data_IF_440915172721
#
_entry.id   IF_440915172721
#
_cell.length_a   1.000
_cell.length_b   1.000
_cell.length_c   1.000
_cell.angle_alpha   90.00
_cell.angle_beta   90.00
_cell.angle_gamma   90.00
#
_symmetry.space_group_name_H-M   'P 1'
#
loop_
_entity.id
_entity.type
_entity.pdbx_description
1 polymer ?
#
# COMPACT_ATOMS: atom_id res chain seq x y z
N UNK A 1 -56.52 3.57 34.98
CA UNK A 1 -54.97 2.90 36.35
C UNK A 1 -53.93 2.75 35.32
N UNK A 2 -53.41 3.84 35.70
CA UNK A 2 -51.98 4.18 36.87
C UNK A 2 -51.28 3.29 37.14
N UNK A 3 -49.86 3.20 36.85
CA UNK A 3 -48.84 3.20 38.14
C UNK A 3 -47.24 2.92 36.82
N UNK A 4 -46.94 4.07 36.82
CA UNK A 4 -45.99 4.96 37.22
C UNK A 4 -44.21 4.05 37.47
N UNK A 5 -43.53 5.00 36.65
CA UNK A 5 -42.16 5.17 36.98
C UNK A 5 -40.90 4.17 37.99
N UNK A 6 -40.04 4.42 37.34
CA UNK A 6 -39.05 4.13 37.98
C UNK A 6 -37.48 4.16 37.02
N UNK A 7 -36.74 5.49 37.29
CA UNK A 7 -35.78 6.02 36.68
C UNK A 7 -34.34 5.82 37.51
N UNK A 8 -33.71 4.91 38.00
CA UNK A 8 -32.50 4.80 38.30
C UNK A 8 -31.66 5.21 37.68
N UNK A 9 -31.41 6.39 37.91
CA UNK A 9 -30.05 7.55 37.76
C UNK A 9 -28.58 7.35 38.41
N UNK A 10 -27.75 6.25 37.67
CA UNK A 10 -26.47 5.94 38.18
C UNK A 10 -25.40 7.04 38.51
N UNK A 11 -25.29 8.18 39.21
CA UNK A 11 -23.74 8.69 39.70
C UNK A 11 -22.68 8.06 39.18
N UNK A 12 -22.03 8.78 38.42
CA UNK A 12 -20.74 8.40 38.05
C UNK A 12 -19.95 9.69 39.22
N UNK A 13 -19.10 9.47 40.33
CA UNK A 13 -18.67 10.42 41.43
C UNK A 13 -16.91 9.97 40.57
N UNK A 14 -16.66 11.70 40.20
CA UNK A 14 -15.27 11.74 39.68
C UNK A 14 -14.22 12.30 41.19
N UNK A 15 -13.62 11.50 40.68
CA UNK A 15 -12.64 11.92 42.27
C UNK A 15 -11.43 12.45 41.70
N UNK A 16 -11.16 13.03 41.58
CA UNK A 16 -10.20 14.75 41.49
C UNK A 16 -9.05 14.50 42.64
N UNK A 17 -7.71 14.03 42.36
CA UNK A 17 -6.69 13.87 43.36
C UNK A 17 -5.63 14.94 42.83
N UNK A 18 -5.44 15.81 43.92
CA UNK A 18 -4.48 17.39 44.04
C UNK A 18 -3.50 16.25 44.22
N UNK A 19 -2.73 16.47 43.13
CA UNK A 19 -0.83 16.39 43.32
C UNK A 19 -0.21 17.66 43.98
N UNK A 20 0.23 18.03 45.32
CA UNK A 20 1.19 18.76 45.82
C UNK A 20 2.57 18.72 45.83
N UNK A 21 2.95 19.32 44.36
CA UNK A 21 4.57 19.39 44.30
C UNK A 21 5.07 20.29 45.61
N UNK A 22 6.09 19.60 46.59
CA UNK A 22 6.69 20.51 47.78
C UNK A 22 8.34 20.58 47.28
N UNK A 23 8.09 21.69 46.66
CA UNK A 23 9.93 22.06 46.19
C UNK A 23 10.83 22.93 47.68
N UNK A 24 11.62 22.15 47.94
CA UNK A 24 12.73 22.16 49.19
C UNK A 24 13.87 22.78 48.21
N UNK A 25 14.61 23.88 48.09
CA UNK A 25 15.60 24.17 48.05
C UNK A 25 16.89 23.92 49.17
N UNK A 26 18.15 23.61 48.83
CA UNK A 26 19.39 23.54 50.07
C UNK A 26 20.28 24.40 49.41
N UNK A 27 20.39 25.17 49.90
CA UNK A 27 21.49 25.99 49.92
C UNK A 27 22.99 25.90 50.58
N UNK A 28 23.93 24.91 50.42
CA UNK A 28 25.19 25.59 50.90
C UNK A 28 26.55 25.70 50.52
N UNK A 29 26.71 26.89 51.33
CA UNK A 29 27.75 27.52 51.14
C UNK A 29 29.58 26.81 51.51
N UNK A 30 30.09 27.08 51.38
CA UNK A 30 31.10 27.89 51.86
C UNK A 30 32.61 26.64 50.92
N UNK A 31 33.77 27.65 51.12
CA UNK A 31 35.03 26.78 51.71
C UNK A 31 35.96 27.02 50.53
N UNK A 32 36.96 28.22 50.06
CA UNK A 32 37.71 28.19 49.29
C UNK A 32 38.92 28.14 50.24
N UNK A 33 40.18 27.30 49.92
CA UNK A 33 41.29 27.46 50.59
C UNK A 33 42.55 28.29 49.72
N UNK A 34 43.46 28.99 50.90
CA UNK A 34 44.55 29.96 50.54
C UNK A 34 45.14 29.31 49.08
N UNK A 35 45.86 30.42 48.19
CA UNK A 35 46.58 30.56 47.46
C UNK A 35 47.77 29.95 48.20
N UNK A 36 49.12 29.21 48.02
CA UNK A 36 50.41 28.95 48.13
C UNK A 36 51.36 29.68 46.96
N UNK A 37 51.79 30.37 47.17
CA UNK A 37 52.57 31.31 46.18
C UNK A 37 53.95 30.00 46.03
N UNK A 38 54.12 30.32 44.60
CA UNK A 38 55.27 29.50 43.92
C UNK A 38 56.70 30.38 43.66
N UNK A 39 57.70 29.69 43.74
CA UNK A 39 59.02 30.51 43.58
C UNK A 39 58.77 30.88 42.16
N UNK A 40 60.13 32.35 42.06
CA UNK A 40 60.20 32.81 40.93
C UNK A 40 61.54 31.92 39.87
N UNK A 41 61.24 31.88 38.24
CA UNK A 41 61.25 30.78 37.49
C UNK A 41 63.00 31.43 37.38
N UNK A 42 64.11 30.63 37.47
CA UNK A 42 65.46 30.79 36.68
C UNK A 42 65.26 30.71 35.49
N UNK A 43 66.12 32.37 34.35
CA UNK A 43 66.58 32.14 33.22
C UNK A 43 67.52 30.80 32.48
N UNK A 44 66.52 30.65 31.51
CA UNK A 44 67.09 29.36 30.81
C UNK A 44 67.95 29.82 29.54
N UNK A 45 69.09 29.48 29.22
CA UNK A 45 70.28 29.69 28.50
C UNK A 45 69.40 30.42 26.91
N UNK A 46 69.66 30.89 25.68
CA UNK A 46 69.62 31.32 24.67
C UNK A 46 69.24 30.14 23.80
N UNK A 47 68.44 29.80 23.11
CA UNK A 47 68.05 28.60 21.96
C UNK A 47 68.62 29.55 20.66
N UNK A 48 69.15 28.88 20.18
CA UNK A 48 69.83 28.65 18.51
C UNK A 48 68.80 28.50 17.64
N UNK A 49 68.37 29.81 16.60
CA UNK A 49 67.77 29.52 15.80
C UNK A 49 67.40 28.48 14.90
N UNK A 50 66.61 27.88 15.09
CA UNK A 50 65.95 26.35 13.95
C UNK A 50 65.76 27.19 12.88
N UNK A 51 65.86 26.57 11.48
CA UNK A 51 65.68 27.07 10.12
C UNK A 51 64.41 27.38 9.81
N UNK A 52 63.81 28.13 8.92
CA UNK A 52 62.50 28.84 8.61
C UNK A 52 61.88 27.04 8.26
N UNK A 53 60.60 26.73 9.00
CA UNK A 53 59.98 25.67 8.50
C UNK A 53 58.90 26.36 7.18
N UNK A 54 59.21 25.08 6.41
CA UNK A 54 58.43 25.50 4.68
C UNK A 54 57.11 25.36 4.76
N UNK A 55 56.06 26.17 4.58
CA UNK A 55 54.74 26.01 4.79
C UNK A 55 54.12 25.09 4.02
N UNK A 56 53.59 24.49 4.60
CA UNK A 56 52.67 23.07 4.06
C UNK A 56 51.66 23.77 3.50
N UNK A 57 51.58 22.93 1.94
CA UNK A 57 50.62 23.73 1.00
C UNK A 57 48.98 23.56 1.54
N UNK A 58 48.66 25.04 1.37
CA UNK A 58 47.09 25.14 2.07
C UNK A 58 46.50 24.29 1.76
N UNK A 59 45.67 23.25 2.42
CA UNK A 59 44.92 22.58 2.22
C UNK A 59 43.47 23.32 1.64
N UNK A 60 43.24 23.30 0.28
CA UNK A 60 42.08 23.57 -0.51
C UNK A 60 40.96 23.14 -0.06
N UNK A 61 40.46 23.63 0.80
CA UNK A 61 38.73 23.01 0.79
C UNK A 61 38.00 22.60 -0.06
N UNK A 62 38.18 21.58 -0.64
CA UNK A 62 36.93 21.22 -1.70
C UNK A 62 35.85 21.97 -1.29
N UNK A 63 35.13 22.69 -2.72
CA UNK A 63 33.84 23.51 -2.30
C UNK A 63 32.67 22.58 -1.86
N UNK A 64 32.11 23.06 -0.90
CA UNK A 64 30.72 22.66 0.15
C UNK A 64 29.83 22.22 -0.87
N UNK A 65 29.59 21.13 -1.71
CA UNK A 65 28.67 21.17 -2.41
C UNK A 65 27.16 21.89 -1.97
N UNK A 66 26.56 22.73 -2.21
CA UNK A 66 25.03 23.30 -2.11
C UNK A 66 24.79 21.79 -2.07
N UNK A 67 23.54 22.08 -0.82
CA UNK A 67 22.91 20.66 -0.75
C UNK A 67 21.70 20.09 -1.93
N UNK A 68 22.26 18.95 -2.38
CA UNK A 68 21.85 18.68 -3.54
C UNK A 68 20.09 18.52 -2.84
N UNK A 69 19.14 19.57 -4.10
CA UNK A 69 17.77 19.74 -3.45
C UNK A 69 17.39 18.27 -3.60
N UNK A 70 15.92 18.10 -2.49
CA UNK A 70 15.28 17.20 -2.47
C UNK A 70 14.56 16.45 -4.01
N UNK A 71 13.83 15.25 -3.77
CA UNK A 71 13.37 14.23 -5.43
C UNK A 71 12.06 14.08 -4.28
N UNK A 72 10.74 14.93 -4.89
CA UNK A 72 9.87 14.96 -4.25
C UNK A 72 8.64 13.72 -5.16
N UNK A 73 8.36 12.63 -4.52
CA UNK A 73 7.60 11.80 -4.85
C UNK A 73 6.20 12.17 -4.49
N UNK A 74 4.51 12.17 -5.24
CA UNK A 74 3.80 12.39 -4.86
C UNK A 74 3.14 11.20 -3.88
N UNK A 75 2.13 11.65 -3.14
CA UNK A 75 1.36 10.11 -2.40
C UNK A 75 0.06 10.90 -2.95
N UNK A 76 -0.98 9.79 -3.84
CA UNK A 76 -2.62 10.24 -3.61
C UNK A 76 -2.83 9.31 -3.35
N UNK A 77 -3.84 8.52 -2.03
CA UNK A 77 -4.49 7.78 -1.95
C UNK A 77 -5.52 7.91 -0.95
N UNK A 78 -6.60 7.35 -0.42
CA UNK A 78 -7.40 7.53 0.31
C UNK A 78 -6.95 7.19 1.84
N UNK A 79 -6.97 8.11 3.06
CA UNK A 79 -6.36 8.64 4.04
C UNK A 79 -7.59 8.81 5.05
N UNK A 80 -8.85 8.73 4.49
CA UNK A 80 -10.28 9.14 5.49
C UNK A 80 -11.39 8.62 5.56
N UNK A 81 -11.71 7.46 4.39
CA UNK A 81 -12.50 7.31 3.14
C UNK A 81 -12.37 5.55 3.81
N UNK A 82 -13.44 5.03 2.64
CA UNK A 82 -13.97 3.62 2.55
C UNK A 82 -12.47 2.73 2.60
N UNK A 83 -11.19 3.39 1.87
CA UNK A 83 -10.18 3.14 1.32
C UNK A 83 -8.69 3.04 2.23
N UNK A 84 -9.09 3.58 2.93
CA UNK A 84 -8.01 4.33 4.48
C UNK A 84 -7.19 3.16 5.06
N UNK A 85 -7.72 2.08 4.97
CA UNK A 85 -7.11 1.00 6.00
C UNK A 85 -5.90 0.56 4.79
N UNK A 86 -6.02 0.84 3.45
CA UNK A 86 -5.67 0.51 1.93
C UNK A 86 -4.20 1.45 1.94
N UNK A 87 -4.66 2.50 2.38
CA UNK A 87 -4.11 3.78 2.04
C UNK A 87 -3.25 3.87 3.25
N UNK A 88 -2.90 3.03 4.23
CA UNK A 88 -2.73 3.38 5.63
C UNK A 88 -1.37 2.47 5.00
N UNK A 89 -1.02 1.21 4.38
CA UNK A 89 -0.41 0.30 3.78
C UNK A 89 0.29 1.05 2.72
N UNK A 90 0.17 1.60 1.80
CA UNK A 90 0.32 2.04 1.20
C UNK A 90 1.37 3.56 1.21
N UNK A 91 0.86 4.09 2.21
CA UNK A 91 1.56 5.21 2.67
C UNK A 91 3.12 4.65 3.80
N UNK A 92 2.85 3.63 4.30
CA UNK A 92 3.92 2.87 5.26
C UNK A 92 4.76 2.55 4.25
N UNK A 93 4.62 2.08 3.38
CA UNK A 93 5.46 0.89 1.97
C UNK A 93 6.20 1.61 1.74
N UNK A 94 5.65 3.31 0.70
CA UNK A 94 6.31 4.39 0.62
C UNK A 94 7.21 5.12 1.68
N UNK A 95 7.14 5.09 2.40
CA UNK A 95 7.63 5.81 3.60
C UNK A 95 8.70 5.04 4.18
N UNK A 96 8.95 3.58 4.21
CA UNK A 96 10.10 3.07 4.10
C UNK A 96 10.66 2.72 3.20
N UNK A 97 10.35 2.56 2.27
CA UNK A 97 11.76 2.75 0.90
C UNK A 97 11.96 4.09 1.05
N UNK A 98 11.53 5.54 1.05
CA UNK A 98 11.95 6.91 1.05
C UNK A 98 12.86 6.65 2.51
N UNK A 99 12.68 5.93 3.69
CA UNK A 99 13.86 5.91 4.27
C UNK A 99 15.22 5.65 4.24
N UNK A 100 14.65 3.84 4.11
CA UNK A 100 15.86 3.26 3.39
C UNK A 100 16.95 3.87 2.32
N UNK A 101 16.14 4.79 1.22
CA UNK A 101 17.00 4.96 0.33
C UNK A 101 17.95 6.48 0.84
N UNK A 102 16.96 7.06 2.15
CA UNK A 102 17.60 8.20 2.37
C UNK A 102 19.16 8.42 3.13
N UNK A 103 18.85 6.87 4.08
CA UNK A 103 19.45 6.05 5.35
C UNK A 103 21.09 5.87 4.05
N UNK A 104 20.70 5.21 3.25
CA UNK A 104 22.27 5.49 2.13
C UNK A 104 22.58 6.01 1.72
N UNK A 105 22.20 7.13 2.00
CA UNK A 105 22.39 8.82 1.20
C UNK A 105 21.69 9.35 -0.03
N UNK A 106 20.61 8.82 -0.03
CA UNK A 106 19.43 9.31 -1.39
C UNK A 106 20.07 8.80 -2.47
N UNK A 107 19.43 9.43 -3.72
CA UNK A 107 19.60 9.43 -5.15
C UNK A 107 20.65 10.32 -5.34
N UNK A 108 21.95 9.74 -5.59
CA UNK A 108 22.83 10.82 -6.31
C UNK A 108 23.39 12.17 -5.14
N UNK A 109 22.93 11.85 -4.08
CA UNK A 109 23.27 12.81 -2.50
C UNK A 109 21.67 13.75 -2.32
N UNK A 110 20.75 13.02 -3.21
CA UNK A 110 19.53 13.97 -3.28
C UNK A 110 18.50 12.93 -2.51
N UNK A 111 18.22 13.84 -1.28
CA UNK A 111 17.04 12.58 -0.28
C UNK A 111 15.56 12.97 -1.10
N UNK A 112 15.09 11.80 -0.65
CA UNK A 112 13.70 11.52 -1.32
C UNK A 112 12.46 12.42 -0.19
N UNK A 113 11.77 13.17 -0.98
CA UNK A 113 10.44 13.33 0.20
C UNK A 113 8.96 13.11 -0.38
N UNK A 114 8.37 12.60 0.59
CA UNK A 114 7.16 11.85 0.34
C UNK A 114 6.30 13.35 0.39
N UNK A 115 5.45 13.89 -0.39
CA UNK A 115 4.56 14.45 -0.41
C UNK A 115 2.63 14.06 -0.28
N UNK A 116 2.57 13.68 0.71
CA UNK A 116 0.89 13.30 0.69
C UNK A 116 -0.50 14.19 0.29
N UNK A 117 -1.49 13.67 -0.38
CA UNK A 117 -2.59 14.22 -0.35
C UNK A 117 -3.90 13.16 -0.05
N UNK A 118 -4.61 13.34 0.07
CA UNK A 118 -5.80 12.59 0.63
C UNK A 118 -6.62 13.07 -0.40
N UNK A 119 -6.84 11.64 -0.97
CA UNK A 119 -7.97 11.88 -2.40
C UNK A 119 -9.57 11.56 -1.85
N UNK A 120 -9.71 11.25 -0.38
CA UNK A 120 -10.82 10.89 -0.10
C UNK A 120 -12.16 10.01 -0.79
N UNK A 121 -11.73 9.20 -1.32
CA UNK A 121 -12.26 8.16 -2.54
C UNK A 121 -13.45 9.05 -3.96
N UNK A 122 -12.76 10.40 -3.90
CA UNK A 122 -13.37 10.78 -4.83
C UNK A 122 -12.67 11.53 -5.99
N UNK A 123 -13.30 11.42 -7.02
CA UNK A 123 -12.64 11.88 -8.53
C UNK A 123 -12.28 13.09 -8.76
N UNK A 124 -13.11 14.31 -8.17
CA UNK A 124 -13.12 15.14 -8.60
C UNK A 124 -11.89 15.97 -7.60
N UNK A 125 -11.98 15.66 -6.01
CA UNK A 125 -11.16 15.47 -5.26
C UNK A 125 -10.07 15.31 -5.33
N UNK A 126 -9.75 13.80 -6.23
CA UNK A 126 -8.79 13.25 -6.32
C UNK A 126 -7.61 14.06 -7.34
N UNK A 127 -8.16 14.31 -8.69
CA UNK A 127 -7.69 15.66 -10.15
C UNK A 127 -7.16 16.57 -9.33
N UNK A 128 -8.47 17.43 -8.08
CA UNK A 128 -7.20 19.05 -7.65
C UNK A 128 -6.39 18.37 -7.04
N UNK A 129 -6.30 17.27 -5.78
CA UNK A 129 -4.99 16.81 -5.34
C UNK A 129 -4.22 16.31 -6.20
N UNK A 130 -4.01 15.92 -7.22
CA UNK A 130 -3.12 15.38 -8.11
C UNK A 130 -2.29 16.78 -8.49
N UNK A 131 -3.23 18.09 -9.43
CA UNK A 131 -2.78 19.28 -9.66
C UNK A 131 -2.01 19.47 -8.89
N UNK A 132 -2.37 19.81 -7.49
CA UNK A 132 -1.69 20.26 -6.42
C UNK A 132 -0.31 19.72 -6.44
N UNK A 133 -0.09 18.23 -6.16
CA UNK A 133 1.11 17.57 -6.11
C UNK A 133 2.05 18.09 -7.51
N UNK A 134 1.44 18.04 -8.40
CA UNK A 134 2.46 18.57 -9.95
C UNK A 134 2.84 19.99 -9.85
N UNK A 135 2.03 21.06 -9.14
CA UNK A 135 2.18 22.45 -8.83
C UNK A 135 3.61 21.89 -7.68
N UNK A 136 3.90 21.16 -6.98
CA UNK A 136 4.66 21.35 -5.59
C UNK A 136 6.26 20.55 -6.37
N UNK A 137 5.92 20.38 -7.63
CA UNK A 137 7.17 20.00 -8.54
C UNK A 137 7.44 17.81 -8.07
N UNK A 138 6.73 17.25 -7.89
CA UNK A 138 6.93 16.16 -7.73
C UNK A 138 7.29 15.01 -9.19
N UNK A 139 7.90 14.23 -9.02
CA UNK A 139 8.82 13.71 -10.47
C UNK A 139 7.44 12.53 -10.87
N UNK A 140 6.82 11.70 -9.76
CA UNK A 140 5.75 11.02 -9.85
C UNK A 140 4.92 10.90 -9.28
N UNK A 141 3.97 10.64 -9.02
CA UNK A 141 2.42 10.35 -8.06
C UNK A 141 2.47 8.68 -8.12
N UNK A 142 2.23 8.10 -6.94
CA UNK A 142 1.65 6.67 -6.86
C UNK A 142 0.88 6.74 -5.38
N UNK A 143 0.14 5.41 -5.29
CA UNK A 143 -0.90 5.10 -4.55
C UNK A 143 -2.01 5.29 -4.82
N UNK A 144 -2.56 5.38 -5.80
CA UNK A 144 -4.15 5.27 -6.43
C UNK A 144 -4.53 4.18 -5.84
N UNK A 145 -5.91 3.69 -5.67
CA UNK A 145 -6.62 2.85 -5.04
C UNK A 145 -7.58 2.79 -5.57
N UNK A 146 -8.63 3.71 -5.72
CA UNK A 146 -10.03 3.70 -6.24
C UNK A 146 -10.11 3.88 -7.53
N UNK A 147 -10.89 2.94 -8.26
CA UNK A 147 -11.29 3.04 -9.83
C UNK A 147 -11.67 4.69 -10.22
N UNK A 148 -12.71 4.67 -9.39
CA UNK A 148 -13.32 6.11 -9.31
C UNK A 148 -12.57 7.19 -9.37
N UNK A 149 -10.97 7.45 -8.73
CA UNK A 149 -10.15 8.12 -8.68
C UNK A 149 -9.31 7.78 -9.93
N UNK A 150 -8.62 6.83 -10.04
CA UNK A 150 -7.66 6.73 -11.12
C UNK A 150 -7.81 6.78 -12.32
N UNK A 151 -9.38 6.54 -13.04
CA UNK A 151 -9.48 6.80 -13.93
C UNK A 151 -9.41 8.44 -14.51
N UNK A 152 -9.87 9.57 -14.01
CA UNK A 152 -9.43 10.76 -14.01
C UNK A 152 -8.38 11.70 -13.78
N UNK A 153 -7.38 10.71 -12.87
CA UNK A 153 -6.20 11.10 -12.29
C UNK A 153 -5.34 10.47 -13.38
N UNK A 154 -5.39 9.48 -13.74
CA UNK A 154 -4.63 8.90 -15.49
C UNK A 154 -5.03 9.99 -16.68
N UNK A 155 -6.32 10.44 -16.93
CA UNK A 155 -6.67 11.34 -17.98
C UNK A 155 -5.73 12.52 -17.73
N UNK A 156 -5.38 13.08 -16.13
CA UNK A 156 -4.97 14.35 -15.90
C UNK A 156 -3.97 14.32 -16.27
N UNK A 157 -2.79 12.96 -15.97
CA UNK A 157 -1.34 12.34 -15.43
C UNK A 157 -1.47 12.68 -17.23
N UNK A 158 -1.48 12.17 -18.66
CA UNK A 158 -1.69 12.22 -20.07
C UNK A 158 -1.22 13.81 -20.42
N UNK A 159 -2.49 15.02 -19.47
CA UNK A 159 -2.20 16.07 -20.27
C UNK A 159 -1.20 16.66 -19.16
N UNK A 160 -0.37 16.58 -18.12
CA UNK A 160 0.59 17.24 -17.35
C UNK A 160 1.84 16.69 -17.24
N UNK A 161 1.80 15.57 -17.98
CA UNK A 161 3.36 14.82 -18.58
C UNK A 161 3.73 13.95 -17.11
N UNK A 162 3.19 13.70 -16.05
CA UNK A 162 3.75 13.24 -14.75
C UNK A 162 3.01 12.34 -14.49
N UNK A 163 4.16 11.23 -14.41
CA UNK A 163 3.75 9.90 -14.34
C UNK A 163 3.02 9.60 -12.69
N UNK A 164 2.15 8.54 -13.27
CA UNK A 164 1.37 8.05 -12.41
C UNK A 164 0.99 6.98 -12.06
N UNK A 165 1.45 5.90 -10.62
CA UNK A 165 1.28 4.79 -10.46
C UNK A 165 0.20 4.05 -9.82
N UNK A 166 -0.81 3.25 -10.28
CA UNK A 166 -2.38 2.87 -10.06
C UNK A 166 -1.72 1.61 -8.96
N UNK A 167 -2.03 1.33 -8.36
CA UNK A 167 -2.31 0.01 -7.05
C UNK A 167 -2.87 -0.86 -7.22
N UNK A 168 -4.42 -0.23 -6.58
CA UNK A 168 -5.71 -1.39 -7.24
C UNK A 168 -6.71 -0.91 -8.20
N UNK A 169 -6.29 0.66 -8.81
CA UNK A 169 -7.54 0.73 -9.46
C UNK A 169 -7.76 -0.10 -11.25
N UNK A 170 -8.49 -0.89 -11.04
CA UNK A 170 -8.15 -1.98 -11.91
C UNK A 170 -9.19 -1.71 -12.93
N UNK A 171 -10.05 -0.68 -13.04
CA UNK A 171 -10.80 -0.38 -14.01
C UNK A 171 -10.49 -0.27 -15.66
N UNK A 172 -10.71 -0.81 -16.85
CA UNK A 172 -9.91 -1.10 -17.97
C UNK A 172 -10.39 0.46 -18.57
N UNK A 173 -11.23 1.17 -18.15
CA UNK A 173 -11.01 2.91 -18.28
C UNK A 173 -10.15 3.86 -18.32
N UNK A 174 -9.49 3.56 -17.16
CA UNK A 174 -7.85 4.09 -16.41
C UNK A 174 -6.95 4.17 -17.49
N UNK A 175 -6.53 3.43 -18.43
CA UNK A 175 -5.77 3.17 -19.75
C UNK A 175 -6.66 3.53 -21.22
N UNK A 176 -5.45 3.97 -22.10
CA UNK A 176 -6.26 4.15 -23.18
C UNK A 176 -4.69 4.08 -24.22
N UNK A 177 -4.93 3.74 -25.38
CA UNK A 177 -3.68 2.88 -26.33
C UNK A 177 -2.73 3.87 -26.39
N UNK A 178 -3.07 5.16 -25.92
CA UNK A 178 -2.27 6.49 -25.82
C UNK A 178 -1.58 6.80 -24.83
N UNK A 179 -1.71 5.69 -23.47
CA UNK A 179 -1.67 6.48 -22.45
C UNK A 179 0.41 6.07 -22.13
N UNK A 180 0.87 7.20 -21.76
CA UNK A 180 2.34 7.03 -21.60
C UNK A 180 2.40 7.35 -19.99
N UNK A 181 1.91 8.21 -19.39
CA UNK A 181 2.01 8.51 -17.84
C UNK A 181 1.33 7.61 -16.81
N UNK A 182 0.69 6.73 -17.44
CA UNK A 182 0.12 5.74 -16.29
C UNK A 182 0.68 4.32 -15.94
N UNK A 183 1.10 4.13 -15.20
CA UNK A 183 1.26 2.42 -14.83
C UNK A 183 0.61 2.02 -13.74
N UNK A 184 0.44 0.42 -14.29
CA UNK A 184 -0.30 -0.48 -12.79
C UNK A 184 0.67 -1.07 -12.31
N UNK A 185 0.58 -1.26 -10.98
CA UNK A 185 1.43 -1.85 -10.35
C UNK A 185 1.20 -2.96 -9.70
N UNK A 186 -0.26 -2.97 -9.49
CA UNK A 186 -0.83 -4.78 -8.79
C UNK A 186 -1.63 -5.17 -9.00
N UNK A 187 -3.44 -4.27 -9.29
CA UNK A 187 -4.24 -4.75 -9.57
C UNK A 187 -4.00 -4.45 -11.20
N UNK A 188 -4.02 -5.63 -12.25
CA UNK A 188 -4.93 -5.61 -13.41
C UNK A 188 -5.74 -5.28 -13.79
N UNK A 189 -6.05 -4.61 -14.78
CA UNK A 189 -7.09 -4.73 -15.74
C UNK A 189 -8.42 -5.34 -15.34
N UNK A 190 -9.54 -4.94 -15.09
CA UNK A 190 -10.70 -5.99 -14.86
C UNK A 190 -10.82 -7.47 -15.85
N UNK A 191 -10.43 -7.34 -17.50
CA UNK A 191 -10.51 -7.95 -18.06
C UNK A 191 -9.55 -9.35 -17.88
N UNK A 192 -8.26 -8.92 -16.83
CA UNK A 192 -6.89 -9.68 -17.10
C UNK A 192 -7.66 -10.66 -15.61
N UNK A 193 -8.06 -10.29 -14.69
CA UNK A 193 -8.67 -11.07 -13.37
C UNK A 193 -9.74 -12.16 -13.92
N UNK A 194 -10.70 -12.11 -14.41
CA UNK A 194 -11.70 -12.85 -14.57
C UNK A 194 -11.47 -14.58 -15.08
N UNK A 195 -10.07 -14.22 -15.46
CA UNK A 195 -9.70 -15.46 -16.37
C UNK A 195 -8.97 -16.61 -15.42
N UNK A 196 -8.04 -16.37 -14.57
CA UNK A 196 -7.75 -17.00 -13.55
C UNK A 196 -8.97 -17.71 -12.13
N UNK A 197 -9.54 -16.61 -12.01
CA UNK A 197 -11.45 -17.22 -11.34
C UNK A 197 -11.67 -18.28 -11.90
N UNK A 198 -11.93 -17.98 -13.32
CA UNK A 198 -12.69 -19.12 -14.16
C UNK A 198 -12.08 -20.30 -14.38
N UNK A 199 -10.76 -20.93 -14.75
CA UNK A 199 -9.69 -21.36 -14.28
C UNK A 199 -9.64 -22.49 -12.95
N UNK A 200 -9.92 -22.03 -11.90
CA UNK A 200 -9.98 -21.87 -10.73
C UNK A 200 -11.03 -22.78 -10.15
N UNK A 201 -11.99 -22.00 -10.92
CA UNK A 201 -13.52 -22.69 -10.68
C UNK A 201 -13.60 -24.20 -11.32
N UNK A 202 -13.18 -24.33 -12.76
CA UNK A 202 -12.71 -25.34 -13.66
C UNK A 202 -11.60 -26.26 -12.81
N UNK A 203 -10.55 -26.31 -11.90
CA UNK A 203 -9.72 -27.01 -11.71
C UNK A 203 -10.35 -27.40 -10.57
N UNK A 204 -11.72 -26.96 -9.66
CA UNK A 204 -12.14 -27.11 -8.31
C UNK A 204 -13.42 -28.37 -9.19
N UNK A 205 -13.91 -28.36 -10.51
CA UNK A 205 -14.87 -29.01 -11.08
C UNK A 205 -16.48 -28.43 -10.42
N UNK A 206 -16.17 -26.89 -10.42
CA UNK A 206 -17.52 -25.82 -10.04
C UNK A 206 -18.22 -26.28 -11.80
N UNK A 207 -19.37 -26.01 -11.50
CA UNK A 207 -20.42 -26.00 -12.55
C UNK A 207 -21.32 -24.78 -12.65
N UNK A 208 -21.45 -24.16 -11.73
CA UNK A 208 -21.87 -23.01 -11.33
C UNK A 208 -21.47 -21.93 -10.40
N UNK A 209 -21.39 -20.90 -10.65
CA UNK A 209 -20.69 -19.52 -9.97
C UNK A 209 -21.37 -18.55 -9.71
N UNK A 210 -21.41 -18.13 -8.62
CA UNK A 210 -22.18 -17.03 -8.46
C UNK A 210 -21.00 -15.70 -8.14
N UNK A 211 -21.51 -14.16 -8.65
CA UNK A 211 -20.83 -13.08 -8.17
C UNK A 211 -21.55 -12.04 -7.55
N UNK A 212 -20.83 -11.26 -6.22
CA UNK A 212 -21.54 -10.47 -5.74
C UNK A 212 -20.31 -9.21 -6.07
N UNK A 213 -20.95 -8.19 -6.64
CA UNK A 213 -19.61 -6.82 -7.39
C UNK A 213 -20.47 -5.71 -6.63
N UNK A 214 -19.62 -4.82 -6.32
CA UNK A 214 -19.09 -4.12 -5.70
C UNK A 214 -19.88 -2.58 -6.97
N UNK A 215 -20.89 -1.74 -6.29
CA UNK A 215 -21.82 -0.75 -7.77
C UNK A 215 -20.88 0.67 -7.61
N UNK A 216 -19.43 0.63 -8.01
CA UNK A 216 -18.75 1.43 -8.23
C UNK A 216 -17.66 1.33 -9.18
N UNK A 217 -17.04 1.47 -10.58
CA UNK A 217 -16.04 1.51 -11.38
C UNK A 217 -15.35 0.21 -11.89
N UNK A 218 -14.60 0.10 -10.73
CA UNK A 218 -14.23 -1.78 -10.97
C UNK A 218 -14.93 -2.36 -10.68
N UNK A 219 -15.97 -2.87 -9.93
CA UNK A 219 -17.13 -3.54 -9.70
C UNK A 219 -18.07 -3.73 -10.92
N UNK A 220 -18.35 -2.70 -11.86
CA UNK A 220 -19.14 -2.18 -13.18
C UNK A 220 -18.18 -3.16 -14.34
N UNK A 221 -16.75 -2.96 -14.32
CA UNK A 221 -15.84 -3.21 -15.16
C UNK A 221 -15.21 -4.95 -14.77
N UNK A 222 -15.10 -5.50 -13.78
CA UNK A 222 -15.41 -6.64 -13.57
C UNK A 222 -16.36 -7.77 -13.53
N UNK A 223 -17.85 -7.11 -13.25
CA UNK A 223 -19.09 -7.69 -13.70
C UNK A 223 -19.04 -8.25 -15.19
N UNK A 224 -18.75 -7.11 -16.37
CA UNK A 224 -18.53 -6.92 -17.60
C UNK A 224 -17.37 -8.33 -17.68
N UNK A 225 -16.01 -7.84 -17.56
CA UNK A 225 -14.74 -8.65 -17.73
C UNK A 225 -15.23 -10.35 -17.23
N UNK A 226 -16.33 -10.74 -16.30
CA UNK A 226 -16.55 -11.82 -15.75
C UNK A 226 -17.83 -12.27 -17.09
N UNK A 227 -18.40 -11.85 -17.30
CA UNK A 227 -19.60 -11.66 -18.11
C UNK A 227 -19.03 -12.38 -19.70
N UNK A 228 -18.33 -11.95 -19.96
CA UNK A 228 -17.33 -12.37 -21.41
C UNK A 228 -16.32 -13.32 -21.44
N UNK A 229 -15.98 -13.69 -20.02
CA UNK A 229 -15.29 -14.63 -19.82
C UNK A 229 -16.15 -16.17 -19.46
N UNK A 230 -16.99 -16.08 -18.50
CA UNK A 230 -18.21 -17.24 -18.00
C UNK A 230 -18.81 -17.50 -19.49
N UNK A 231 -19.60 -16.68 -20.12
CA UNK A 231 -19.90 -16.82 -21.73
C UNK A 231 -20.52 -18.19 -21.89
N UNK A 232 -19.44 -18.90 -22.61
CA UNK A 232 -19.12 -20.01 -23.00
C UNK A 232 -18.17 -21.07 -22.62
N UNK A 233 -18.06 -21.26 -21.39
CA UNK A 233 -16.92 -21.57 -20.59
C UNK A 233 -17.62 -23.25 -20.08
N UNK A 234 -19.05 -23.24 -20.07
CA UNK A 234 -19.63 -24.45 -20.00
C UNK A 234 -19.87 -24.30 -17.78
N UNK A 235 -19.52 -23.28 -17.70
CA UNK A 235 -20.58 -22.95 -15.93
C UNK A 235 -20.96 -21.81 -16.06
N UNK A 236 -22.39 -22.46 -15.60
CA UNK A 236 -23.41 -21.51 -15.44
C UNK A 236 -22.98 -20.24 -14.56
N UNK A 237 -23.58 -19.13 -14.60
CA UNK A 237 -22.89 -17.94 -13.53
C UNK A 237 -24.16 -17.40 -13.38
N UNK A 238 -24.63 -16.30 -12.01
CA UNK A 238 -25.05 -15.27 -12.28
C UNK A 238 -24.28 -14.16 -11.39
N UNK A 239 -24.57 -13.05 -11.95
CA UNK A 239 -24.09 -12.20 -11.00
C UNK A 239 -24.99 -10.57 -10.64
N UNK A 240 -24.50 -10.51 -9.57
CA UNK A 240 -25.36 -9.36 -8.95
C UNK A 240 -24.66 -8.14 -8.25
N UNK A 241 -25.16 -6.80 -8.35
CA UNK A 241 -24.25 -5.65 -7.90
C UNK A 241 -25.01 -5.20 -6.90
N UNK A 242 -24.19 -5.04 -6.19
CA UNK A 242 -24.48 -4.41 -4.34
C UNK A 242 -23.79 -3.64 -3.84
N UNK A 243 -24.55 -2.28 -3.75
CA UNK A 243 -24.26 -0.90 -2.93
C UNK A 243 -22.76 -1.39 -2.08
N UNK A 244 -21.89 -0.35 -2.62
CA UNK A 244 -20.35 -0.27 -2.11
C UNK A 244 -20.44 0.27 -0.33
N UNK A 245 -20.08 -0.94 0.84
CA UNK A 245 -20.07 -0.87 2.30
C UNK A 245 -20.09 0.54 2.47
N UNK A 246 -20.22 1.27 4.02
CA UNK A 246 -20.28 0.06 5.13
C UNK A 246 -21.61 0.05 5.00
N UNK A 247 -22.96 0.67 4.93
CA UNK A 247 -24.26 0.24 5.15
C UNK A 247 -25.03 -0.84 4.17
N UNK A 248 -24.27 -1.53 3.53
CA UNK A 248 -25.09 -2.62 2.88
C UNK A 248 -25.33 -4.27 3.52
N UNK A 249 -26.33 -4.07 3.25
CA UNK A 249 -27.31 -5.54 3.84
C UNK A 249 -26.83 -6.56 2.21
N UNK A 250 -25.90 -7.22 2.72
CA UNK A 250 -25.34 -8.28 1.96
C UNK A 250 -26.64 -9.61 1.57
N UNK A 251 -27.36 -9.74 2.81
CA UNK A 251 -28.38 -10.87 2.73
C UNK A 251 -29.40 -11.55 1.60
N UNK A 252 -30.14 -10.39 1.07
CA UNK A 252 -30.97 -10.51 0.18
C UNK A 252 -29.52 -10.70 -1.32
N UNK A 253 -28.12 -10.53 -1.55
CA UNK A 253 -27.64 -11.00 -2.41
C UNK A 253 -26.99 -12.58 -2.19
N UNK A 254 -26.43 -13.03 -0.97
CA UNK A 254 -26.40 -13.84 -0.76
C UNK A 254 -27.50 -15.17 -0.78
N UNK A 255 -28.52 -14.92 -0.65
CA UNK A 255 -29.95 -15.53 -0.87
C UNK A 255 -29.91 -15.78 -2.36
N UNK A 256 -29.56 -15.04 -3.45
CA UNK A 256 -29.89 -15.39 -4.14
C UNK A 256 -28.86 -16.41 -5.45
N UNK A 257 -27.45 -16.14 -4.38
CA UNK A 257 -26.42 -17.13 -4.89
C UNK A 257 -26.54 -18.47 -3.94
N UNK A 258 -27.44 -18.65 -3.41
CA UNK A 258 -28.41 -19.76 -2.85
C UNK A 258 -29.05 -20.27 -3.17
N UNK A 259 -29.98 -19.44 -4.03
CA UNK A 259 -31.10 -20.11 -4.69
C UNK A 259 -30.90 -20.44 -6.13
N UNK A 260 -29.84 -19.95 -6.64
CA UNK A 260 -29.02 -20.15 -7.92
C UNK A 260 -28.07 -21.33 -7.64
N UNK A 261 -27.82 -22.12 -6.45
CA UNK A 261 -27.00 -23.06 -6.31
C UNK A 261 -25.96 -22.94 -6.68
N UNK A 262 -24.85 -21.62 -6.26
CA UNK A 262 -23.42 -21.25 -6.43
C UNK A 262 -22.53 -21.96 -5.59
N UNK A 263 -21.61 -23.34 -5.82
CA UNK A 263 -20.85 -23.87 -5.90
C UNK A 263 -19.22 -23.13 -5.37
N UNK A 264 -19.66 -21.48 -5.74
CA UNK A 264 -17.95 -20.62 -5.51
C UNK A 264 -19.09 -19.21 -5.52
N UNK A 265 -18.74 -18.30 -4.64
CA UNK A 265 -19.02 -17.45 -4.73
C UNK A 265 -17.62 -16.10 -4.92
N UNK A 266 -17.46 -15.31 -5.92
CA UNK A 266 -16.33 -14.28 -6.43
C UNK A 266 -17.09 -13.08 -5.43
N UNK A 267 -16.30 -11.72 -4.80
CA UNK A 267 -16.80 -10.91 -3.81
C UNK A 267 -15.79 -10.06 -4.16
N UNK A 268 -16.10 -8.68 -5.10
CA UNK A 268 -15.49 -7.68 -5.21
C UNK A 268 -16.05 -6.61 -3.94
N UNK A 269 -16.97 -6.99 -2.66
CA UNK A 269 -17.69 -6.33 -2.07
C UNK A 269 -16.43 -5.17 -0.98
N UNK A 270 -15.34 -5.16 -1.36
CA UNK A 270 -14.54 -4.71 -0.04
C UNK A 270 -14.73 -4.50 1.59
N UNK A 271 -13.71 -5.13 2.22
CA UNK A 271 -13.97 -4.93 3.63
C UNK A 271 -14.66 -3.59 4.10
N UNK A 272 -16.07 -4.11 4.63
CA UNK A 272 -16.16 -4.91 5.79
C UNK A 272 -17.32 -6.18 4.42
N UNK A 273 -17.75 -5.79 3.34
CA UNK A 273 -18.24 -6.08 2.53
C UNK A 273 -17.80 -7.81 2.22
N UNK A 274 -16.68 -8.01 1.80
CA UNK A 274 -16.27 -9.42 1.35
C UNK A 274 -16.48 -9.90 3.05
N UNK A 275 -16.15 -9.89 4.60
CA UNK A 275 -16.19 -10.06 5.38
C UNK A 275 -17.81 -10.65 5.51
N UNK A 276 -18.60 -9.70 5.56
CA UNK A 276 -20.11 -9.68 5.60
C UNK A 276 -20.83 -11.28 4.43
N UNK A 277 -20.15 -11.35 3.58
CA UNK A 277 -20.63 -12.22 2.70
C UNK A 277 -20.45 -13.47 2.52
N UNK A 278 -18.87 -13.95 3.02
CA UNK A 278 -18.10 -15.35 3.81
C UNK A 278 -18.85 -15.13 4.96
N UNK A 279 -19.61 -14.14 5.71
CA UNK A 279 -20.31 -14.94 7.05
C UNK A 279 -21.46 -15.42 6.63
N UNK A 280 -22.09 -14.60 5.67
CA UNK A 280 -23.67 -14.82 5.45
C UNK A 280 -23.48 -16.38 4.41
N UNK A 281 -22.45 -16.45 3.91
CA UNK A 281 -22.61 -17.58 2.72
C UNK A 281 -22.32 -19.04 3.74
N UNK A 282 -21.42 -18.84 4.82
CA UNK A 282 -21.78 -20.20 5.79
C UNK A 282 -23.36 -20.09 6.48
N UNK A 283 -23.89 -18.94 6.57
CA UNK A 283 -25.60 -19.05 7.26
C UNK A 283 -26.40 -19.23 6.22
N UNK A 284 -26.34 -18.93 4.83
CA UNK A 284 -27.50 -19.33 4.19
C UNK A 284 -27.13 -19.79 2.69
N UNK A 285 -25.96 -20.33 2.40
CA UNK A 285 -25.54 -20.49 1.35
C UNK A 285 -24.95 -22.23 1.59
N UNK A 286 -25.08 -22.81 2.53
CA UNK A 286 -24.64 -24.01 3.15
C UNK A 286 -22.77 -24.05 3.04
N UNK A 287 -22.09 -22.89 3.39
CA UNK A 287 -21.16 -22.45 3.88
C UNK A 287 -20.63 -22.82 2.15
N UNK A 288 -20.83 -22.50 1.05
CA UNK A 288 -20.10 -22.07 -0.09
C UNK A 288 -18.66 -21.44 0.29
N UNK A 289 -18.03 -21.76 -0.64
CA UNK A 289 -16.32 -20.63 -0.58
C UNK A 289 -16.45 -19.32 -1.12
N UNK A 290 -15.83 -18.54 -1.05
CA UNK A 290 -15.55 -17.56 -1.15
C UNK A 290 -14.48 -16.65 -1.84
N UNK A 291 -14.14 -16.49 -2.53
CA UNK A 291 -13.26 -16.05 -3.16
C UNK A 291 -13.49 -14.36 -3.64
N UNK A 292 -12.48 -13.55 -3.06
CA UNK A 292 -12.14 -12.44 -3.32
C UNK A 292 -11.32 -12.00 -4.64
N UNK A 293 -11.58 -10.58 -4.86
CA UNK A 293 -10.92 -9.99 -5.90
C UNK A 293 -9.44 -8.84 -5.55
N UNK A 294 -8.33 -9.42 -5.64
CA UNK A 294 -7.08 -8.72 -4.95
C UNK A 294 -7.81 -7.42 -3.30
N UNK A 295 -8.17 -8.75 -2.67
CA UNK A 295 -8.60 -7.26 -1.12
C UNK A 295 -7.24 -8.13 -0.14
N UNK A 296 -6.56 -7.39 0.66
CA UNK A 296 -5.44 -7.72 1.28
C UNK A 296 -6.26 -8.84 2.29
N UNK A 297 -5.50 -9.73 2.67
CA UNK A 297 -5.92 -11.23 3.76
C UNK A 297 -6.07 -10.79 5.07
N UNK A 298 -5.11 -9.80 5.40
CA UNK A 298 -5.67 -9.23 6.94
C UNK A 298 -6.85 -8.53 6.95
N UNK A 299 -7.32 -7.54 6.08
CA UNK A 299 -8.84 -6.20 6.35
C UNK A 299 -9.76 -7.78 6.43
N UNK A 300 -9.26 -9.12 5.26
CA UNK A 300 -10.35 -9.90 5.31
C UNK A 300 -10.58 -10.52 6.44
N UNK A 301 -9.51 -11.21 6.73
CA UNK A 301 -9.16 -11.88 8.58
C UNK A 301 -10.09 -10.63 9.67
N UNK A 302 -9.73 -9.55 9.76
CA UNK A 302 -9.89 -8.39 10.42
C UNK A 302 -11.15 -8.42 10.96
N UNK A 303 -12.23 -8.40 9.75
CA UNK A 303 -13.70 -8.07 9.79
C UNK A 303 -14.43 -10.06 9.85
N UNK A 304 -13.55 -10.68 9.60
CA UNK A 304 -14.00 -12.09 9.68
C UNK A 304 -13.73 -13.10 10.58
N UNK A 305 -12.49 -12.95 11.67
CA UNK A 305 -11.70 -13.53 12.66
C UNK A 305 -12.11 -14.96 12.33
N UNK A 306 -12.44 -15.84 12.92
CA UNK A 306 -11.88 -17.48 12.78
C UNK A 306 -12.46 -18.11 11.56
N UNK A 307 -13.80 -17.15 10.88
CA UNK A 307 -14.24 -16.93 10.12
C UNK A 307 -13.78 -17.00 8.83
N UNK A 308 -12.90 -16.50 8.04
CA UNK A 308 -12.16 -16.13 7.26
C UNK A 308 -10.84 -17.94 6.90
N UNK A 309 -10.85 -18.94 7.88
CA UNK A 309 -10.08 -19.87 8.12
C UNK A 309 -10.48 -20.97 7.36
N UNK A 310 -9.79 -21.08 6.00
CA UNK A 310 -10.39 -22.12 5.43
C UNK A 310 -11.85 -21.58 4.58
N UNK A 311 -11.91 -20.45 4.48
CA UNK A 311 -12.90 -20.45 3.75
C UNK A 311 -12.93 -19.06 2.61
N UNK A 312 -12.33 -18.16 3.13
CA UNK A 312 -11.80 -17.21 2.14
C UNK A 312 -10.52 -17.67 1.45
N UNK A 313 -10.42 -17.18 0.46
CA UNK A 313 -9.10 -16.89 -1.09
C UNK A 313 -8.95 -16.04 -1.68
N UNK A 314 -7.81 -15.49 -1.94
CA UNK A 314 -7.89 -14.16 -2.69
C UNK A 314 -6.26 -14.49 -4.23
N UNK A 315 -6.46 -13.48 -4.72
CA UNK A 315 -5.35 -12.92 -5.55
C UNK A 315 -4.55 -12.03 -5.50
N UNK A 316 -3.21 -11.99 -5.01
CA UNK A 316 -1.95 -11.13 -5.01
C UNK A 316 -1.20 -10.51 -5.45
N UNK A 317 -0.56 -9.43 -6.33
CA UNK A 317 1.02 -9.07 -6.69
C UNK A 317 1.75 -9.62 -5.68
N UNK A 318 1.87 -9.41 -4.29
CA UNK A 318 2.64 -9.96 -3.20
C UNK A 318 2.70 -11.12 -3.31
N UNK A 319 3.82 -11.80 -3.77
CA UNK A 319 4.20 -13.45 -2.86
C UNK A 319 4.54 -14.13 -1.49
N UNK A 320 3.50 -13.56 -1.04
CA UNK A 320 3.69 -13.50 0.84
C UNK A 320 4.72 -14.91 1.34
N UNK A 321 4.87 -15.76 0.27
CA UNK A 321 5.79 -17.11 0.49
C UNK A 321 6.74 -17.31 0.39
N UNK A 322 7.06 -15.66 -0.29
CA UNK A 322 8.86 -16.23 -0.82
C UNK A 322 9.78 -15.13 0.30
N UNK A 323 11.31 -15.69 0.24
CA UNK A 323 12.10 -15.05 0.77
C UNK A 323 12.42 -13.44 0.87
N UNK A 324 12.48 -13.11 -0.07
CA UNK A 324 11.82 -11.58 -0.69
C UNK A 324 10.93 -11.04 0.00
N UNK A 325 9.88 -11.31 0.31
CA UNK A 325 8.58 -10.42 1.13
C UNK A 325 9.19 -11.03 2.52
N UNK A 326 9.71 -12.16 3.21
CA UNK A 326 10.14 -12.10 4.42
C UNK A 326 10.52 -11.21 4.83
N UNK A 327 12.16 -11.02 4.66
CA UNK A 327 12.95 -9.76 4.54
C UNK A 327 11.95 -8.47 4.86
N UNK A 328 11.36 -8.25 3.20
CA UNK A 328 10.86 -7.01 3.29
C UNK A 328 9.78 -7.04 4.10
N UNK A 329 8.77 -7.92 4.68
CA UNK A 329 7.91 -7.61 5.79
C UNK A 329 8.65 -7.50 6.90
N UNK A 330 9.69 -8.06 7.77
CA UNK A 330 10.06 -7.96 8.90
C UNK A 330 10.45 -6.22 9.16
N UNK A 331 11.18 -5.84 7.73
CA UNK A 331 11.59 -4.18 8.07
C UNK A 331 10.35 -3.60 7.99
N UNK A 332 9.14 -4.22 7.09
CA UNK A 332 8.08 -2.89 7.69
C UNK A 332 6.98 -3.59 8.88
N UNK A 333 7.49 -4.40 9.52
CA UNK A 333 6.48 -4.47 10.49
C UNK A 333 7.36 -3.81 12.39
N UNK A 334 8.89 -3.94 11.64
CA UNK A 334 9.37 -3.01 12.36
C UNK A 334 9.39 -1.64 12.28
N UNK A 335 8.79 -0.87 11.33
CA UNK A 335 8.88 0.66 10.92
C UNK A 335 7.78 0.85 11.22
N UNK A 336 6.59 -0.08 11.04
CA UNK A 336 4.97 0.82 11.42
C UNK A 336 4.19 0.25 11.68
N UNK A 337 3.08 0.62 12.46
CA UNK A 337 2.66 0.00 13.41
C UNK A 337 1.30 -0.55 12.98
N UNK A 338 1.81 -1.59 11.54
CA UNK A 338 0.39 -2.44 11.38
C UNK A 338 1.48 -3.58 11.74
N UNK A 339 0.48 -4.55 11.43
CA UNK A 339 0.56 -5.77 12.26
C UNK A 339 0.93 -7.30 10.70
N UNK A 340 0.58 -6.96 9.37
CA UNK A 340 0.87 -7.60 8.63
C UNK A 340 1.25 -6.73 7.38
N UNK A 341 2.41 -7.32 6.87
CA UNK A 341 2.11 -6.25 5.39
C UNK A 341 1.67 -6.76 4.30
N UNK A 342 0.48 -5.79 3.77
CA UNK A 342 -0.15 -6.34 2.64
C UNK A 342 0.41 -5.88 1.48
N UNK A 343 0.18 -6.23 0.07
CA UNK A 343 0.34 -6.14 -1.13
C UNK A 343 0.39 -4.97 -1.78
N UNK A 344 -0.72 -4.13 -0.47
CA UNK A 344 -0.41 -2.31 -0.92
C UNK A 344 0.56 -2.14 -0.57
N UNK A 345 1.32 -2.28 0.64
CA UNK A 345 2.29 -1.77 1.20
C UNK A 345 3.49 -2.62 0.13
N UNK A 346 3.93 -3.27 -0.22
CA UNK A 346 4.32 -4.20 -1.21
C UNK A 346 4.42 -2.97 -2.06
N UNK A 347 3.23 -2.79 -3.07
CA UNK A 347 3.13 -2.15 -4.28
C UNK A 347 4.04 -0.43 -3.83
N UNK A 348 3.25 -0.04 -2.66
CA UNK A 348 3.68 1.72 -2.03
C UNK A 348 5.39 1.57 -1.99
N UNK A 349 6.12 0.66 -1.43
CA UNK A 349 7.65 0.46 -0.96
C UNK A 349 8.26 0.24 -2.77
N UNK A 350 8.12 -0.35 -3.42
CA UNK A 350 7.71 -0.87 -4.73
C UNK A 350 7.91 0.91 -5.83
N UNK A 351 6.96 1.63 -5.66
CA UNK A 351 6.66 2.28 -6.44
C UNK A 351 7.81 3.38 -5.68
N UNK A 352 8.29 4.15 -5.01
CA UNK A 352 9.50 4.57 -4.52
C UNK A 352 11.04 4.21 -5.01
N UNK A 353 10.92 2.64 -4.80
CA UNK A 353 12.06 2.06 -5.56
C UNK A 353 12.32 2.25 -6.91
N UNK A 354 11.15 2.24 -8.09
CA UNK A 354 11.17 2.26 -9.10
C UNK A 354 11.56 4.12 -9.70
N UNK A 355 10.84 4.41 -9.13
CA UNK A 355 11.10 6.51 -9.50
C UNK A 355 12.67 6.63 -8.82
N UNK A 356 12.99 6.30 -7.85
CA UNK A 356 14.31 6.29 -7.32
C UNK A 356 15.27 5.93 -8.55
N UNK A 357 15.24 4.86 -8.32
CA UNK A 357 15.97 4.01 -10.09
C UNK A 357 15.52 4.87 -10.93
N UNK A 358 15.22 5.19 -11.74
CA UNK A 358 14.35 5.79 -13.00
C UNK A 358 15.54 7.65 -12.64
N UNK A 359 14.97 8.18 -11.22
CA UNK A 359 15.45 9.32 -11.43
C UNK A 359 16.97 9.22 -11.01
N UNK A 360 17.48 8.02 -10.63
CA UNK A 360 18.83 8.33 -10.55
C UNK A 360 19.65 7.85 -11.95
N UNK A 361 19.23 7.24 -13.08
CA UNK A 361 19.26 6.97 -14.14
C UNK A 361 19.46 8.32 -14.78
N UNK A 362 18.13 9.12 -15.43
CA UNK A 362 17.97 10.19 -16.10
C UNK A 362 17.46 11.35 -15.70
N UNK A 363 17.74 11.51 -14.16
CA UNK A 363 17.32 12.95 -13.83
C UNK A 363 15.78 13.03 -13.49
N UNK A 364 15.14 14.14 -12.62
CA UNK A 364 14.16 14.36 -12.27
C UNK A 364 12.86 14.89 -13.55
N UNK A 365 13.77 15.09 -14.73
CA UNK A 365 12.50 15.30 -15.43
C UNK A 365 11.36 14.29 -15.93
N UNK A 366 10.10 14.62 -15.71
CA UNK A 366 8.84 13.60 -15.44
C UNK A 366 8.85 12.80 -16.74
N UNK A 367 8.95 13.42 -17.50
CA UNK A 367 9.03 12.42 -18.87
C UNK A 367 9.84 11.67 -19.38
N UNK A 368 11.20 11.82 -18.69
CA UNK A 368 12.58 10.95 -18.96
C UNK A 368 11.95 9.75 -17.90
N UNK A 369 11.11 10.48 -16.70
CA UNK A 369 11.22 9.19 -15.96
C UNK A 369 10.16 7.98 -16.11
N UNK A 370 9.07 8.44 -17.01
CA UNK A 370 8.52 7.51 -17.72
C UNK A 370 8.42 6.72 -18.68
N UNK A 371 9.96 7.67 -19.15
CA UNK A 371 10.02 6.89 -20.63
C UNK A 371 10.96 5.65 -19.70
N UNK A 372 11.88 6.03 -19.04
CA UNK A 372 12.51 5.01 -18.31
C UNK A 372 11.56 3.96 -17.61
N UNK A 373 10.71 3.83 -17.22
CA UNK A 373 9.57 3.31 -16.35
C UNK A 373 9.45 2.25 -17.72
N UNK A 374 8.84 2.53 -18.82
CA UNK A 374 8.47 1.72 -20.19
C UNK A 374 9.23 1.31 -20.43
N UNK A 375 10.65 1.37 -20.69
CA UNK A 375 12.17 0.77 -20.95
C UNK A 375 12.27 -0.06 -19.84
N UNK A 376 12.20 -0.10 -18.66
CA UNK A 376 12.97 -1.36 -18.32
C UNK A 376 11.68 -2.17 -17.15
N UNK A 377 12.65 -3.02 -16.70
CA UNK A 377 12.24 -4.33 -16.33
C UNK A 377 12.41 -4.17 -14.67
N UNK A 378 11.68 -4.30 -13.55
CA UNK A 378 11.81 -4.20 -12.44
C UNK A 378 11.69 -5.19 -11.65
N UNK A 379 12.72 -5.80 -10.84
CA UNK A 379 12.53 -6.86 -9.40
C UNK A 379 12.53 -6.27 -8.71
N UNK A 380 11.19 -6.41 -8.09
CA UNK A 380 10.63 -5.61 -6.75
C UNK A 380 10.82 -6.69 -5.57
N UNK A 381 11.35 -6.63 -4.34
CA UNK A 381 11.22 -7.47 -3.08
C UNK A 381 9.53 -7.57 -2.48
N UNK A 382 9.41 -8.96 -2.60
CA UNK A 382 8.10 -9.20 -2.07
C UNK A 382 6.87 -9.55 -3.52
N UNK A 383 7.34 -9.20 -4.55
CA UNK A 383 6.32 -9.37 -5.97
C UNK A 383 6.82 -10.70 -6.50
N UNK A 384 5.20 -11.13 -6.95
CA UNK A 384 5.48 -12.22 -7.45
C UNK A 384 5.34 -12.80 -8.70
N UNK A 385 5.71 -11.23 -9.17
CA UNK A 385 6.42 -11.47 -10.74
C UNK A 385 7.34 -9.98 -11.63
N UNK A 386 8.20 -10.11 -11.84
CA UNK A 386 8.52 -8.82 -12.46
C UNK A 386 7.60 -7.99 -13.11
N UNK A 387 7.84 -6.06 -12.61
CA UNK A 387 7.02 -5.55 -12.80
C UNK A 387 7.57 -4.61 -14.22
N UNK A 388 7.07 -5.48 -15.39
CA UNK A 388 7.14 -4.64 -16.94
C UNK A 388 5.61 -3.85 -17.09
N UNK A 389 6.00 -3.22 -17.87
CA UNK A 389 4.91 -2.76 -19.02
C UNK A 389 4.76 -2.62 -20.44
N UNK A 390 3.38 -2.55 -20.97
CA UNK A 390 3.00 -2.47 -21.82
C UNK A 390 3.13 -1.04 -22.31
N UNK A 391 3.02 -0.83 -23.95
CA UNK A 391 3.31 0.74 -24.18
C UNK A 391 2.67 1.79 -23.60
N UNK A 392 1.18 1.33 -23.51
CA UNK A 392 -0.17 2.11 -22.65
C UNK A 392 -0.66 1.81 -21.11
N UNK A 393 0.67 0.97 -20.84
CA UNK A 393 1.30 1.43 -19.20
C UNK A 393 0.40 -0.02 -18.64
N UNK A 394 -0.18 -0.97 -19.37
CA UNK A 394 -0.82 -1.87 -18.43
C UNK A 394 0.04 -3.26 -18.25
N UNK A 395 0.00 -3.69 -17.21
CA UNK A 395 1.27 -4.56 -16.58
C UNK A 395 1.83 -5.97 -17.73
N UNK A 396 2.72 -5.86 -18.29
CA UNK A 396 3.06 -6.88 -19.51
C UNK A 396 3.27 -8.46 -19.20
N UNK A 397 3.28 -8.38 -17.25
CA UNK A 397 3.80 -9.92 -17.15
C UNK A 397 3.39 -10.26 -15.87
N UNK A 398 1.84 -9.50 -15.54
CA UNK A 398 1.24 -9.78 -14.61
C UNK A 398 0.93 -11.44 -14.01
N UNK A 399 1.59 -12.08 -12.80
CA UNK A 399 1.44 -13.54 -12.61
C UNK A 399 1.28 -13.59 -11.24
N UNK A 400 -0.36 -13.20 -11.22
CA UNK A 400 -0.58 -13.13 -9.25
C UNK A 400 -0.45 -14.41 -8.58
N UNK A 401 -0.01 -14.79 -7.50
CA UNK A 401 -0.66 -15.81 -6.91
C UNK A 401 -2.07 -15.70 -6.33
N UNK A 402 -2.40 -16.87 -6.05
CA UNK A 402 -3.91 -17.61 -5.63
C UNK A 402 -3.42 -18.23 -3.89
N UNK A 403 -4.34 -17.76 -3.20
CA UNK A 403 -3.96 -18.30 -1.89
C UNK A 403 -5.20 -18.43 -1.27
N UNK A 404 -5.20 -19.44 -0.18
CA UNK A 404 -6.69 -19.26 0.55
C UNK A 404 -5.61 -18.74 2.59
N UNK A 405 -6.74 -17.94 2.94
CA UNK A 405 -6.33 -18.25 4.46
C UNK A 405 -6.12 -19.09 5.47
N UNK A 406 -5.88 -19.84 5.80
CA UNK A 406 -5.65 -20.74 6.78
C UNK A 406 -5.13 -20.68 8.21
N UNK A 407 -5.77 -21.52 8.94
CA UNK A 407 -5.25 -21.71 10.51
C UNK A 407 -4.05 -21.80 11.33
N UNK A 408 -3.12 -21.46 11.44
CA UNK A 408 -1.44 -21.38 11.90
C UNK A 408 -0.78 -20.38 12.01
N UNK A 409 0.61 -19.97 12.93
CA UNK A 409 0.71 -19.31 12.98
C UNK A 409 1.75 -18.58 11.55
N UNK A 410 2.09 -17.51 11.39
CA UNK A 410 3.08 -16.94 10.58
C UNK A 410 4.06 -17.18 10.43
N UNK A 411 4.97 -17.62 9.76
CA UNK A 411 6.76 -18.07 9.31
C UNK A 411 7.12 -16.55 10.06
N UNK A 412 8.23 -16.86 11.23
CA UNK A 412 8.84 -15.91 11.54
C UNK A 412 8.48 -14.34 11.94
N UNK A 413 7.15 -14.61 12.84
CA UNK A 413 6.60 -13.38 13.39
C UNK A 413 6.34 -12.00 11.79
N UNK A 414 6.08 -12.84 10.94
CA UNK A 414 5.52 -12.06 9.45
C UNK A 414 4.18 -11.37 9.56
N UNK A 415 2.93 -12.20 10.97
CA UNK A 415 2.03 -11.90 10.85
C UNK A 415 1.47 -11.84 12.52
N UNK A 416 1.44 -10.60 12.61
CA UNK A 416 1.57 -10.07 14.46
C UNK A 416 -0.24 -9.77 14.46
N UNK A 417 -1.03 -10.10 13.54
CA UNK A 417 -2.80 -9.82 13.42
C UNK A 417 -3.17 -10.69 13.98
N UNK A 418 -2.55 -12.26 14.14
CA UNK A 418 -3.24 -13.67 14.73
C UNK A 418 -2.98 -14.58 14.39
N UNK A 419 -3.07 -15.26 15.16
CA UNK A 419 -2.57 -16.97 14.34
C UNK A 419 -3.33 -17.57 13.19
N UNK A 420 -2.93 -16.83 12.25
CA UNK A 420 -3.22 -17.38 10.47
C UNK A 420 -2.07 -17.29 9.61
N UNK A 421 -2.44 -17.84 8.36
CA UNK A 421 -1.53 -17.84 7.87
C UNK A 421 -2.22 -17.73 6.00
N UNK A 422 -1.28 -17.88 5.02
CA UNK A 422 -1.48 -18.13 3.90
C UNK A 422 -0.76 -19.23 3.44
N UNK A 423 -2.09 -19.66 2.49
CA UNK A 423 -1.75 -21.69 1.83
C UNK A 423 -1.61 -21.01 0.12
N UNK A 424 -0.90 -21.30 0.02
CA UNK A 424 -0.80 -21.13 -1.60
C UNK A 424 -1.60 -22.27 -2.66
N UNK A 425 -2.71 -21.87 -3.32
CA UNK A 425 -3.04 -22.81 -3.99
C UNK A 425 -2.88 -22.73 -5.14
N UNK A 426 -2.32 -21.85 -5.62
CA UNK A 426 -1.56 -22.10 -7.23
C UNK A 426 -0.88 -20.45 -7.79
N UNK A 427 0.36 -20.55 -8.56
CA UNK A 427 1.12 -19.62 -9.18
C UNK A 427 0.39 -19.04 -10.77
N UNK A 428 -0.61 -18.10 -11.21
CA UNK A 428 -1.16 -17.78 -12.01
C UNK A 428 0.06 -18.39 -12.82
N UNK A 429 -0.37 -18.80 -14.10
CA UNK A 429 0.77 -17.91 -15.38
C UNK A 429 0.73 -16.66 -15.74
N UNK A 430 1.37 -16.22 -16.47
CA UNK A 430 1.61 -14.74 -16.86
C UNK A 430 -0.24 -14.00 -17.55
N UNK A 431 -0.57 -13.24 -17.15
CA UNK A 431 -1.59 -13.11 -17.61
C UNK A 431 -1.32 -12.38 -18.78
N UNK A 432 -2.78 -12.29 -20.14
CA UNK A 432 -2.49 -11.55 -21.45
C UNK A 432 -2.49 -10.46 -20.78
N UNK A 433 -1.96 -9.49 -21.42
CA UNK A 433 -2.03 -7.93 -21.09
C UNK A 433 -3.55 -7.34 -21.51
N UNK A 434 -4.68 -6.81 -20.95
CA UNK A 434 -5.62 -5.98 -21.19
C UNK A 434 -5.28 -5.09 -22.85
N UNK A 435 -5.44 -5.32 -23.33
CA UNK A 435 -5.12 -3.95 -24.80
C UNK A 435 -6.77 -2.87 -25.11
N UNK A 436 -6.56 -1.76 -24.39
CA UNK A 436 -7.72 -0.91 -24.66
C UNK A 436 -7.96 -0.60 -25.91
N UNK A 437 -9.60 -0.80 -25.83
CA UNK A 437 -10.08 -0.14 -27.49
C UNK A 437 -9.74 1.11 -27.68
N UNK A 438 -9.56 2.08 -28.73
CA UNK A 438 -8.70 3.07 -29.32
C UNK A 438 -10.11 3.97 -28.46
#
# INVERSE_FOLDING_TARGET
MSKKNDQTARKITLRIFPVLLVFTMILAACGAPAATEAPAPTQAPAATSAPAATEAPAITEAPTAEPAGTIKIGMLTDLSKTFTPWGVNVRDGMALAAKEINEAGGVNGRMIEIVTQDDENDGDIGVDRFERLVEDGVVAVGGILSSGVGAPVAADAEKLHVPVFLVKSGTETALTRNSRYTFRTCLPAAPMTAGPILQYAKEQGYTKVGAIVADYPWGQSFKTAMENTFKDSGIDYTIEVAPVPPNTDFTPFVRKMADFGAQMIVATGHPPGNAAIVSLSADLAGNVPVTGAWTPPDLSVGGLKDFAIGRFSDFACADYLSDSYADLAKRYLAFSDNKFMSDDAVAGYAIVKIVAEAVGAVGDDPTAVAEYVHSHTFNMPGYAHPLSWTEWGELAESAPIFFQITNGPAPDGLNEAGDWWLKLLSHSAPLTPYEPSQ
#
